data_IF_868569143445
#
_entry.id   IF_868569143445
#
_cell.length_a   1.000
_cell.length_b   1.000
_cell.length_c   1.000
_cell.angle_alpha   90.00
_cell.angle_beta   90.00
_cell.angle_gamma   90.00
#
_symmetry.space_group_name_H-M   'P 1'
#
loop_
_entity.id
_entity.type
_entity.pdbx_description
1 polymer ?
#
# COMPACT_ATOMS: atom_id res chain seq x y z
N UNK A 1 -4.17 6.22 50.09
CA UNK A 1 -3.51 5.73 48.75
C UNK A 1 -3.84 6.66 47.02
N UNK A 2 -3.06 7.38 46.95
CA UNK A 2 -2.71 7.91 45.61
C UNK A 2 -2.56 7.76 44.53
N UNK A 3 -3.75 7.39 43.90
CA UNK A 3 -4.02 6.90 42.09
C UNK A 3 -2.80 8.32 41.68
N UNK A 4 -1.81 7.95 41.11
CA UNK A 4 -1.32 9.02 40.11
C UNK A 4 -1.60 8.04 38.97
N UNK A 5 -2.82 8.93 38.74
CA UNK A 5 -3.10 8.89 37.15
C UNK A 5 -1.66 9.15 36.16
N UNK A 6 -1.06 8.19 35.65
CA UNK A 6 -0.50 8.85 34.21
C UNK A 6 -1.48 8.86 33.37
N UNK A 7 -1.85 10.13 32.82
CA UNK A 7 -2.37 10.63 31.53
C UNK A 7 -1.26 9.89 30.79
N UNK A 8 -1.29 9.40 29.82
CA UNK A 8 -0.57 9.06 29.00
C UNK A 8 -0.82 10.13 28.03
N UNK A 9 0.60 11.18 28.16
CA UNK A 9 0.65 12.23 26.98
C UNK A 9 1.03 11.63 25.67
N UNK A 10 -0.13 11.09 24.78
CA UNK A 10 0.73 11.03 23.43
C UNK A 10 2.16 11.75 23.00
N UNK A 11 2.60 11.75 22.67
CA UNK A 11 3.79 11.95 22.07
C UNK A 11 3.74 12.19 20.96
N UNK A 12 2.97 12.95 20.32
CA UNK A 12 2.87 13.35 18.91
C UNK A 12 3.84 13.58 18.15
N UNK A 13 4.59 12.99 17.18
CA UNK A 13 5.91 13.61 17.07
C UNK A 13 5.93 14.72 16.41
N UNK A 14 6.95 16.00 17.44
CA UNK A 14 6.91 17.31 17.26
C UNK A 14 8.61 17.84 16.02
N UNK A 15 8.19 18.84 16.26
CA UNK A 15 8.87 19.94 15.54
C UNK A 15 9.76 20.22 16.39
N UNK A 16 11.31 19.96 16.02
CA UNK A 16 11.95 20.52 16.45
C UNK A 16 13.30 21.38 15.58
N UNK A 17 14.35 21.95 16.78
CA UNK A 17 15.34 22.79 15.85
C UNK A 17 16.20 21.58 14.89
N UNK A 18 16.30 22.01 14.20
CA UNK A 18 17.16 20.65 13.56
C UNK A 18 18.52 19.79 14.66
N UNK A 19 18.91 20.85 14.73
CA UNK A 19 20.38 20.51 15.71
C UNK A 19 19.64 20.05 17.15
N UNK A 20 18.56 20.37 17.72
CA UNK A 20 18.39 19.50 18.59
C UNK A 20 17.82 18.02 18.09
N UNK A 21 16.89 18.11 17.18
CA UNK A 21 16.43 16.43 16.36
C UNK A 21 17.91 15.91 15.97
N UNK A 22 19.08 16.43 16.17
CA UNK A 22 20.21 15.77 16.05
C UNK A 22 20.85 15.91 14.42
N UNK A 23 20.56 17.05 13.73
CA UNK A 23 20.53 17.37 12.62
C UNK A 23 21.66 18.38 12.04
N UNK A 24 22.49 18.12 11.69
CA UNK A 24 23.28 19.51 10.74
C UNK A 24 22.47 20.57 9.91
N UNK A 25 21.94 21.70 10.58
CA UNK A 25 21.16 22.53 9.69
C UNK A 25 21.43 22.42 8.09
N UNK A 26 23.06 22.99 8.34
CA UNK A 26 23.22 23.48 6.65
C UNK A 26 23.43 22.52 6.16
N UNK A 27 23.28 21.04 6.37
CA UNK A 27 23.26 19.78 5.71
C UNK A 27 21.75 19.72 5.18
N UNK A 28 20.84 20.09 5.83
CA UNK A 28 19.43 20.28 5.41
C UNK A 28 19.12 21.00 4.10
N UNK A 29 19.68 22.13 4.25
CA UNK A 29 19.49 22.75 2.66
C UNK A 29 20.37 21.95 1.22
N UNK A 30 20.85 20.74 1.44
CA UNK A 30 20.96 20.06 -0.16
C UNK A 30 19.76 19.21 -0.13
N UNK A 31 18.95 19.11 0.64
CA UNK A 31 17.43 18.21 0.75
C UNK A 31 16.73 19.58 -0.30
N UNK A 32 16.61 20.56 0.30
CA UNK A 32 16.26 21.70 -0.23
C UNK A 32 16.13 21.82 -1.68
N UNK A 33 17.74 21.96 -1.92
CA UNK A 33 18.30 22.49 -3.47
C UNK A 33 18.43 21.34 -4.45
N UNK A 34 18.24 20.11 -3.70
CA UNK A 34 17.62 18.88 -4.36
C UNK A 34 16.41 18.66 -5.20
N UNK A 35 15.08 18.58 -3.77
CA UNK A 35 13.98 18.35 -4.18
C UNK A 35 13.70 19.75 -4.98
N UNK A 36 13.79 20.83 -4.25
CA UNK A 36 13.18 22.18 -5.24
C UNK A 36 13.50 22.53 -6.72
N UNK A 37 14.82 21.78 -6.79
CA UNK A 37 15.74 21.96 -8.44
C UNK A 37 14.69 20.46 -9.31
N UNK A 38 14.28 19.92 -8.28
CA UNK A 38 13.38 18.36 -9.15
C UNK A 38 12.48 18.90 -9.52
N UNK A 39 11.68 20.28 -9.23
CA UNK A 39 10.39 20.90 -9.14
C UNK A 39 10.89 21.73 -10.37
N UNK A 40 11.67 22.25 -10.19
CA UNK A 40 12.40 23.72 -11.05
C UNK A 40 12.32 23.00 -12.52
N UNK A 41 13.38 22.03 -12.61
CA UNK A 41 13.28 21.12 -13.99
C UNK A 41 12.33 20.27 -14.48
N UNK A 42 11.30 20.31 -13.74
CA UNK A 42 9.97 19.96 -14.44
C UNK A 42 10.02 18.20 -14.29
N UNK A 43 10.61 17.76 -13.29
CA UNK A 43 11.08 16.44 -12.81
C UNK A 43 9.86 15.50 -12.24
N UNK A 44 9.17 16.36 -11.53
CA UNK A 44 8.37 15.99 -10.82
C UNK A 44 7.45 17.23 -10.36
N UNK A 45 6.11 17.21 -9.72
CA UNK A 45 5.31 18.49 -10.17
C UNK A 45 5.62 19.15 -8.14
N UNK A 46 5.48 18.16 -7.57
CA UNK A 46 5.85 18.95 -6.11
C UNK A 46 6.27 17.81 -5.27
N UNK A 47 6.79 18.17 -4.07
CA UNK A 47 6.89 16.79 -2.66
C UNK A 47 6.71 17.19 -1.24
N UNK A 48 6.69 16.60 -1.08
CA UNK A 48 6.61 16.46 1.22
C UNK A 48 7.49 15.88 1.60
N UNK A 49 8.78 16.24 2.01
CA UNK A 49 9.66 15.58 2.76
C UNK A 49 9.76 15.82 4.63
N UNK A 50 10.09 14.90 5.04
CA UNK A 50 9.95 14.40 6.58
C UNK A 50 11.41 14.15 7.06
N UNK A 51 11.57 14.02 7.79
CA UNK A 51 13.46 13.23 8.06
C UNK A 51 13.03 13.68 9.94
N UNK A 52 13.17 12.29 10.47
CA UNK A 52 12.94 12.47 11.96
C UNK A 52 14.10 11.13 12.61
N UNK A 53 14.63 11.81 13.81
CA UNK A 53 15.78 11.05 14.63
C UNK A 53 15.08 11.17 15.99
N UNK A 54 15.56 10.27 16.29
CA UNK A 54 15.28 10.01 18.02
C UNK A 54 13.94 10.40 18.75
N UNK A 55 12.89 10.26 17.90
CA UNK A 55 11.02 10.81 17.89
C UNK A 55 10.98 12.08 17.42
N UNK A 56 12.35 12.86 17.37
CA UNK A 56 11.94 14.58 16.79
C UNK A 56 12.11 14.40 15.40
N UNK A 57 11.07 15.13 14.73
CA UNK A 57 11.02 16.18 13.52
C UNK A 57 12.45 16.86 13.20
N UNK A 58 13.18 16.72 12.50
CA UNK A 58 14.45 17.70 12.51
C UNK A 58 14.34 18.93 11.52
N UNK A 59 13.48 17.87 10.38
CA UNK A 59 12.86 18.65 8.69
C UNK A 59 11.89 18.26 8.12
N UNK A 60 10.88 19.39 8.01
CA UNK A 60 9.06 18.89 7.33
C UNK A 60 9.00 20.22 6.08
N UNK A 61 9.30 19.86 5.04
CA UNK A 61 9.06 20.70 3.92
C UNK A 61 8.08 20.38 3.05
N UNK A 62 7.41 21.16 2.21
CA UNK A 62 6.16 20.65 1.22
C UNK A 62 7.29 21.86 -0.10
N UNK A 63 7.29 21.14 -0.75
CA UNK A 63 7.41 21.65 -2.34
C UNK A 63 6.78 22.02 -3.60
N UNK A 64 7.33 22.66 -4.49
CA UNK A 64 6.22 23.19 -6.05
C UNK A 64 4.44 22.73 -5.36
N UNK A 65 3.97 21.89 -6.49
CA UNK A 65 2.47 21.97 -6.66
C UNK A 65 1.68 20.83 -6.39
N UNK A 66 0.66 20.57 -5.51
CA UNK A 66 -0.27 20.04 -5.22
C UNK A 66 -0.57 19.26 -6.86
N UNK A 67 -1.02 20.29 -7.55
CA UNK A 67 -1.91 20.61 -8.68
C UNK A 67 -1.23 21.27 -9.49
N UNK A 68 -0.72 20.42 -10.95
CA UNK A 68 0.09 21.93 -11.62
C UNK A 68 -0.78 22.78 -12.84
N UNK A 69 -2.19 22.05 -12.92
CA UNK A 69 -3.46 22.89 -14.17
C UNK A 69 -3.72 23.96 -13.05
N UNK A 70 -4.13 23.92 -12.06
CA UNK A 70 -4.35 24.96 -10.91
C UNK A 70 -3.50 25.66 -10.35
N UNK A 71 -2.44 25.64 -10.76
CA UNK A 71 -0.86 25.84 -9.35
C UNK A 71 -1.38 25.56 -8.36
N UNK A 72 -2.25 24.67 -7.51
CA UNK A 72 -2.19 24.57 -6.18
C UNK A 72 -0.93 24.47 -5.42
N UNK A 73 -0.58 25.12 -4.59
CA UNK A 73 0.80 24.98 -3.97
C UNK A 73 0.90 23.57 -3.09
N UNK A 74 1.60 22.76 -3.31
CA UNK A 74 1.93 21.64 -1.90
C UNK A 74 1.75 22.16 -0.51
N UNK A 75 1.22 21.02 0.15
CA UNK A 75 1.08 21.50 1.69
C UNK A 75 1.65 20.59 2.26
N UNK A 76 2.12 20.48 3.73
CA UNK A 76 2.89 19.45 4.47
C UNK A 76 2.02 18.40 4.67
N UNK A 77 0.77 18.65 4.39
CA UNK A 77 -0.38 17.74 5.19
C UNK A 77 -1.33 17.39 3.80
N UNK A 78 -0.49 16.90 2.50
CA UNK A 78 -1.14 17.10 1.31
C UNK A 78 -1.74 15.01 1.70
N UNK A 79 -2.68 14.99 1.15
CA UNK A 79 -2.87 13.31 0.66
C UNK A 79 -2.59 12.90 -0.25
N UNK A 80 -1.55 11.62 -0.08
CA UNK A 80 -0.82 10.92 -1.15
C UNK A 80 -1.38 9.43 -1.15
N UNK A 81 -1.70 9.03 -2.77
CA UNK A 81 -2.06 7.64 -2.76
C UNK A 81 -0.49 6.93 -2.79
N UNK A 82 -0.36 6.18 -1.43
CA UNK A 82 1.41 5.82 -1.46
C UNK A 82 1.23 4.53 -2.18
N UNK A 83 0.32 4.16 -2.73
CA UNK A 83 0.60 2.82 -3.47
C UNK A 83 1.31 1.36 -2.71
N UNK A 84 2.66 0.93 -2.88
CA UNK A 84 3.01 -0.32 -2.87
C UNK A 84 3.54 0.39 -1.24
N UNK A 85 3.78 0.95 -1.17
CA UNK A 85 3.86 1.39 0.58
C UNK A 85 2.97 0.96 1.75
N UNK A 86 2.01 0.77 1.11
CA UNK A 86 0.78 -0.12 1.87
C UNK A 86 1.27 -1.43 2.25
N UNK A 87 1.92 -1.86 1.35
CA UNK A 87 2.54 -3.51 1.73
C UNK A 87 3.28 -3.68 3.07
N UNK A 88 4.05 -2.55 3.67
CA UNK A 88 4.82 -2.58 4.61
C UNK A 88 3.36 -2.98 5.89
N UNK A 89 2.85 -1.95 5.56
CA UNK A 89 1.71 -1.63 6.63
C UNK A 89 0.83 -3.06 6.76
N UNK A 90 0.53 -3.55 5.70
CA UNK A 90 -0.50 -4.88 5.52
C UNK A 90 0.51 -5.99 6.28
N UNK A 91 2.04 -6.18 5.71
CA UNK A 91 2.71 -7.23 6.71
C UNK A 91 2.53 -6.86 7.56
N UNK A 92 2.92 -6.18 8.60
CA UNK A 92 2.76 -5.51 10.37
C UNK A 92 1.30 -5.71 10.63
N UNK A 93 0.11 -5.46 9.82
CA UNK A 93 -1.27 -5.95 10.47
C UNK A 93 -1.33 -7.91 10.45
N UNK A 94 -0.85 -8.52 9.44
CA UNK A 94 -0.96 -9.80 9.10
C UNK A 94 -0.04 -10.36 10.40
N UNK A 95 1.43 -9.33 10.90
CA UNK A 95 2.15 -10.49 11.73
C UNK A 95 1.81 -10.49 13.30
N UNK A 96 0.58 -9.58 13.25
CA UNK A 96 -0.15 -9.20 14.40
C UNK A 96 -0.78 -10.41 14.43
N UNK A 97 -1.81 -10.52 13.55
CA UNK A 97 -2.77 -12.64 13.56
C UNK A 97 -2.10 -13.26 13.54
N UNK A 98 -0.33 -13.50 13.02
CA UNK A 98 0.35 -14.77 13.37
C UNK A 98 0.70 -14.59 14.65
N UNK A 99 1.07 -13.40 15.11
CA UNK A 99 1.25 -13.39 16.82
C UNK A 99 0.64 -14.45 18.03
N UNK A 100 -1.18 -13.50 17.36
CA UNK A 100 -2.13 -14.04 18.47
C UNK A 100 -2.60 -15.50 17.84
N UNK A 101 -1.11 -16.56 16.82
CA UNK A 101 -1.54 -17.95 16.51
C UNK A 101 -2.32 -18.61 15.83
N UNK A 102 -3.24 -17.75 15.19
CA UNK A 102 -4.15 -17.94 13.94
C UNK A 102 -3.30 -19.04 12.78
N UNK A 103 -2.46 -18.89 12.84
CA UNK A 103 -1.93 -19.27 11.52
C UNK A 103 0.00 -19.41 11.77
N UNK A 104 0.87 -20.69 11.18
CA UNK A 104 2.16 -20.42 10.79
C UNK A 104 2.85 -20.02 9.63
N UNK A 105 4.05 -19.59 9.74
CA UNK A 105 4.48 -18.93 8.84
C UNK A 105 4.72 -20.48 7.56
N UNK A 106 4.50 -21.57 7.56
CA UNK A 106 4.51 -22.88 7.20
C UNK A 106 2.93 -23.10 6.89
N UNK A 107 2.19 -22.90 7.33
CA UNK A 107 0.62 -22.78 6.95
C UNK A 107 0.37 -23.17 5.82
N UNK A 108 0.04 -23.89 5.06
CA UNK A 108 -0.79 -23.63 3.72
C UNK A 108 -2.15 -22.89 3.58
N UNK A 109 -2.22 -21.71 2.64
CA UNK A 109 -2.61 -20.89 2.66
C UNK A 109 -3.94 -21.24 1.68
N UNK A 110 -4.32 -22.38 1.45
CA UNK A 110 -5.37 -23.07 1.34
C UNK A 110 -6.31 -23.59 2.60
N UNK A 111 -5.62 -23.24 3.60
CA UNK A 111 -5.96 -23.98 4.50
C UNK A 111 -7.21 -22.77 5.71
N UNK A 112 -6.79 -21.96 5.11
CA UNK A 112 -7.40 -20.04 5.40
C UNK A 112 -8.17 -19.58 3.74
N UNK A 113 -7.90 -20.09 2.40
CA UNK A 113 -8.47 -19.49 1.84
C UNK A 113 -8.76 -20.93 0.28
N UNK A 114 -9.56 -21.47 0.74
CA UNK A 114 -9.79 -22.97 -0.13
C UNK A 114 -9.75 -22.69 -1.95
N UNK A 115 -9.93 -21.30 -2.08
CA UNK A 115 -9.70 -21.29 -3.82
C UNK A 115 -8.44 -20.91 -4.28
N UNK A 116 -7.29 -21.73 -3.11
CA UNK A 116 -5.62 -21.40 -3.57
C UNK A 116 -5.41 -22.86 -3.44
N UNK A 117 -6.40 -23.92 -2.84
CA UNK A 117 -5.87 -25.40 -2.85
C UNK A 117 -5.52 -25.75 -4.13
N UNK A 118 -5.94 -25.67 -4.97
CA UNK A 118 -5.50 -26.53 -6.40
C UNK A 118 -4.62 -25.12 -7.16
N UNK A 119 -3.94 -24.70 -6.85
CA UNK A 119 -3.15 -23.30 -7.93
C UNK A 119 -2.56 -24.16 -9.49
N UNK A 120 -3.04 -23.62 -10.67
CA UNK A 120 -2.06 -23.96 -11.46
C UNK A 120 -0.22 -23.29 -12.41
N UNK A 121 0.32 -23.52 -12.59
CA UNK A 121 1.49 -22.60 -13.07
C UNK A 121 1.52 -22.57 -14.53
N UNK A 122 1.78 -21.43 -15.18
CA UNK A 122 1.47 -20.99 -16.36
C UNK A 122 3.07 -21.35 -17.05
N UNK A 123 2.19 -22.18 -18.27
CA UNK A 123 3.10 -22.37 -19.28
C UNK A 123 3.32 -21.44 -20.53
N UNK A 124 2.07 -21.26 -21.08
CA UNK A 124 2.26 -20.12 -22.06
C UNK A 124 0.52 -19.82 -22.06
N UNK A 125 0.16 -18.82 -23.35
CA UNK A 125 -0.61 -18.21 -23.36
C UNK A 125 -1.26 -18.98 -25.05
N UNK A 126 -2.28 -19.24 -24.86
CA UNK A 126 -2.89 -19.66 -26.47
C UNK A 126 -3.66 -18.69 -27.37
N UNK A 127 -3.19 -17.97 -27.72
CA UNK A 127 -3.89 -16.61 -28.30
C UNK A 127 -4.95 -16.98 -29.52
N UNK A 128 -5.29 -18.06 -29.94
CA UNK A 128 -6.43 -18.56 -30.80
C UNK A 128 -7.67 -18.51 -29.96
N UNK A 129 -7.56 -19.47 -28.80
CA UNK A 129 -8.14 -19.85 -28.29
C UNK A 129 -8.41 -19.00 -26.84
N UNK A 130 -7.63 -17.72 -26.61
CA UNK A 130 -7.69 -17.01 -25.37
C UNK A 130 -7.67 -17.84 -23.99
N UNK A 131 -6.99 -18.60 -24.19
CA UNK A 131 -7.05 -19.26 -22.57
C UNK A 131 -5.74 -19.34 -22.42
N UNK A 132 -5.16 -19.79 -20.75
CA UNK A 132 -3.78 -20.22 -20.36
C UNK A 132 -3.72 -21.76 -20.90
N UNK A 133 -2.60 -22.34 -21.00
CA UNK A 133 -1.99 -23.18 -20.92
C UNK A 133 -1.18 -23.99 -19.36
N UNK A 134 -1.91 -24.93 -18.68
CA UNK A 134 -0.86 -24.80 -17.18
C UNK A 134 -0.74 -26.06 -16.91
N UNK A 135 -0.15 -26.03 -15.72
CA UNK A 135 0.45 -26.90 -15.25
C UNK A 135 -0.09 -26.99 -13.56
N UNK A 136 -0.43 -27.83 -12.99
CA UNK A 136 -0.62 -28.26 -11.65
C UNK A 136 0.62 -28.10 -10.97
N UNK A 137 0.30 -27.15 -9.89
CA UNK A 137 1.30 -27.18 -9.18
C UNK A 137 1.79 -27.91 -8.32
N UNK A 138 3.23 -28.20 -7.97
CA UNK A 138 3.54 -29.50 -7.36
C UNK A 138 3.66 -29.20 -5.92
N UNK A 139 3.99 -27.94 -5.62
CA UNK A 139 3.77 -27.28 -4.42
C UNK A 139 2.85 -25.94 -3.69
N UNK A 140 2.59 -26.50 -2.59
CA UNK A 140 1.21 -25.80 -1.99
C UNK A 140 1.53 -23.99 -1.78
N UNK A 141 0.92 -22.95 -2.13
CA UNK A 141 0.95 -22.08 -1.54
C UNK A 141 0.91 -21.75 0.12
N UNK A 142 2.25 -21.69 0.95
CA UNK A 142 2.37 -20.94 2.15
C UNK A 142 2.11 -19.99 2.72
N UNK A 143 2.39 -19.63 4.23
CA UNK A 143 1.96 -18.38 4.49
C UNK A 143 3.06 -17.19 3.87
N UNK A 144 4.42 -17.98 4.31
CA UNK A 144 5.67 -17.20 4.70
C UNK A 144 5.80 -16.62 2.86
N UNK A 145 5.12 -17.60 1.96
CA UNK A 145 5.60 -17.09 0.12
C UNK A 145 4.60 -15.94 0.46
N UNK A 146 3.81 -15.47 0.99
CA UNK A 146 2.92 -14.31 0.38
C UNK A 146 3.93 -12.77 1.33
N UNK A 147 4.66 -13.28 2.29
CA UNK A 147 5.38 -12.29 2.60
C UNK A 147 6.61 -12.25 1.86
N UNK A 148 7.08 -12.82 1.24
CA UNK A 148 8.41 -12.82 0.49
C UNK A 148 8.16 -13.12 -1.19
N UNK A 149 7.20 -12.93 -1.41
CA UNK A 149 6.79 -12.65 -3.07
C UNK A 149 7.39 -13.76 -3.89
N UNK A 150 7.17 -14.88 -2.79
CA UNK A 150 7.81 -16.09 -3.57
C UNK A 150 6.76 -17.05 -3.60
N UNK A 151 5.09 -16.67 -4.11
CA UNK A 151 4.20 -17.55 -3.86
C UNK A 151 3.84 -17.60 -5.43
N UNK A 152 4.50 -17.10 -6.60
CA UNK A 152 4.20 -17.25 -7.88
C UNK A 152 2.55 -16.11 -8.55
N UNK A 153 2.18 -15.80 -7.23
CA UNK A 153 0.74 -14.54 -7.59
C UNK A 153 1.66 -13.35 -8.16
N UNK A 154 0.86 -13.36 -9.53
CA UNK A 154 1.20 -12.28 -10.16
C UNK A 154 0.99 -10.81 -9.94
N UNK A 155 1.17 -9.52 -10.57
CA UNK A 155 0.43 -8.51 -10.53
C UNK A 155 0.01 -8.61 -12.19
N UNK A 156 -0.80 -8.39 -12.41
CA UNK A 156 -1.60 -8.53 -14.16
C UNK A 156 -0.64 -7.45 -14.73
N UNK A 157 -0.57 -6.18 -14.40
CA UNK A 157 -0.18 -4.66 -15.04
C UNK A 157 1.50 -4.55 -14.91
N UNK A 158 2.20 -5.79 -14.44
CA UNK A 158 3.13 -5.83 -14.73
C UNK A 158 3.88 -7.30 -15.06
N UNK A 159 2.89 -8.12 -15.65
CA UNK A 159 2.83 -9.18 -15.98
C UNK A 159 3.15 -9.43 -18.00
N UNK A 160 3.90 -9.94 -18.62
CA UNK A 160 4.30 -9.62 -19.58
C UNK A 160 3.49 -10.73 -20.48
N UNK A 161 3.98 -12.40 -20.24
CA UNK A 161 3.41 -13.23 -20.67
C UNK A 161 2.19 -13.56 -19.98
N UNK A 162 1.12 -13.68 -20.85
CA UNK A 162 0.04 -14.28 -20.82
C UNK A 162 -0.86 -13.04 -20.36
N UNK A 163 -0.56 -11.93 -20.45
CA UNK A 163 -1.15 -10.58 -19.84
C UNK A 163 -2.24 -10.25 -20.10
N UNK A 164 -3.01 -10.67 -21.82
CA UNK A 164 -4.10 -10.49 -21.92
C UNK A 164 -4.78 -11.33 -21.13
N UNK A 165 -5.12 -12.67 -20.85
CA UNK A 165 -5.53 -13.69 -19.44
C UNK A 165 -5.70 -12.75 -18.36
N UNK A 166 -4.50 -12.36 -18.03
CA UNK A 166 -4.57 -12.00 -16.51
C UNK A 166 -5.50 -10.36 -16.76
N UNK A 167 -5.61 -10.13 -17.59
CA UNK A 167 -6.18 -8.53 -17.70
C UNK A 167 -7.85 -8.76 -17.83
N UNK A 168 -8.19 -9.83 -18.40
CA UNK A 168 -9.62 -10.78 -19.06
C UNK A 168 -10.37 -10.96 -17.99
N UNK A 169 -9.55 -11.63 -16.84
CA UNK A 169 -9.84 -12.20 -15.68
C UNK A 169 -10.77 -11.07 -14.93
N UNK A 170 -10.56 -9.70 -14.57
CA UNK A 170 -11.15 -8.67 -14.08
C UNK A 170 -10.51 -8.49 -13.16
N UNK A 171 -9.74 -8.75 -12.57
CA UNK A 171 -9.10 -8.74 -11.10
C UNK A 171 -8.51 -6.87 -11.03
N UNK A 172 -8.87 -6.27 -9.97
CA UNK A 172 -8.27 -5.10 -9.51
C UNK A 172 -7.14 -5.39 -8.77
N UNK A 173 -6.36 -4.78 -9.20
CA UNK A 173 -4.92 -4.71 -8.54
C UNK A 173 -4.60 -3.53 -7.50
N UNK A 174 -4.63 -1.86 -8.27
CA UNK A 174 -4.65 -1.32 -7.25
C UNK A 174 -5.49 -0.25 -6.76
N UNK A 175 -6.44 0.14 -7.66
CA UNK A 175 -7.43 1.13 -7.58
C UNK A 175 -8.85 0.60 -7.31
N UNK A 176 -9.94 -0.02 -6.62
CA UNK A 176 -10.84 -0.76 -6.98
C UNK A 176 -12.14 0.60 -7.48
N UNK A 177 -12.72 0.04 -8.21
CA UNK A 177 -14.26 0.87 -8.34
C UNK A 177 -15.78 0.61 -7.49
N UNK A 178 -15.46 -0.77 -6.51
CA UNK A 178 -16.10 -0.87 -5.87
C UNK A 178 -17.42 -1.70 -6.12
N UNK A 179 -17.22 -1.81 -7.28
CA UNK A 179 -18.60 -2.85 -7.73
C UNK A 179 -18.28 -4.19 -7.19
N UNK A 180 -17.47 -4.96 -7.16
CA UNK A 180 -16.89 -6.12 -6.23
C UNK A 180 -16.38 -5.65 -5.29
N UNK A 181 -16.58 -7.00 -4.50
CA UNK A 181 -15.92 -7.12 -2.87
C UNK A 181 -14.50 -7.69 -2.69
N UNK A 182 -13.61 -7.99 -1.76
CA UNK A 182 -12.11 -8.33 -1.51
C UNK A 182 -12.20 -9.72 -1.77
N UNK A 183 -13.14 -10.42 -1.40
CA UNK A 183 -13.50 -12.29 -1.27
C UNK A 183 -13.18 -12.62 -3.23
N UNK A 184 -14.28 -11.53 -3.78
CA UNK A 184 -14.49 -11.68 -5.48
C UNK A 184 -13.17 -11.38 -5.81
N UNK A 185 -12.54 -10.68 -5.64
CA UNK A 185 -11.13 -10.30 -6.10
C UNK A 185 -10.30 -11.23 -5.94
N UNK A 186 -9.86 -11.79 -4.72
CA UNK A 186 -8.83 -12.72 -4.49
C UNK A 186 -9.70 -13.99 -5.23
N UNK A 187 -11.04 -14.52 -5.68
CA UNK A 187 -11.31 -15.45 -6.17
C UNK A 187 -11.03 -15.54 -7.55
N UNK A 188 -11.44 -14.53 -8.07
CA UNK A 188 -10.71 -14.21 -9.48
C UNK A 188 -9.51 -13.98 -9.78
N UNK A 189 -8.38 -13.73 -8.38
CA UNK A 189 -6.74 -13.94 -8.72
C UNK A 189 -6.31 -15.59 -8.86
N UNK A 190 -7.18 -16.30 -7.88
CA UNK A 190 -6.81 -17.64 -7.42
C UNK A 190 -7.37 -18.50 -8.77
N UNK A 191 -8.34 -18.12 -9.42
CA UNK A 191 -8.67 -18.71 -10.79
C UNK A 191 -7.51 -18.21 -12.26
N UNK A 192 -6.81 -17.69 -11.71
CA UNK A 192 -5.16 -17.48 -12.86
C UNK A 192 -4.21 -18.27 -12.14
N UNK A 193 -3.14 -18.45 -13.24
CA UNK A 193 -2.14 -19.44 -12.88
C UNK A 193 -1.29 -18.36 -12.10
N UNK A 194 -0.37 -19.12 -11.63
CA UNK A 194 1.04 -18.74 -11.16
C UNK A 194 2.10 -18.76 -11.90
N UNK A 195 3.09 -17.58 -11.74
CA UNK A 195 4.36 -17.48 -13.00
C UNK A 195 5.35 -18.87 -12.34
N UNK A 196 4.89 -19.08 -11.45
CA UNK A 196 6.28 -20.13 -10.90
C UNK A 196 5.75 -21.10 -9.97
N UNK A 197 6.33 -22.15 -9.72
CA UNK A 197 6.21 -22.95 -8.43
C UNK A 197 6.17 -22.36 -7.07
N UNK A 198 5.27 -22.21 -6.32
CA UNK A 198 5.40 -21.35 -5.07
C UNK A 198 6.45 -21.61 -4.39
N UNK A 199 7.45 -21.06 -4.19
CA UNK A 199 9.16 -20.98 -3.02
C UNK A 199 10.11 -21.24 -3.80
N UNK A 200 10.03 -21.62 -5.76
CA UNK A 200 10.69 -21.88 -6.20
C UNK A 200 11.67 -20.77 -6.95
N UNK A 201 10.66 -19.61 -7.04
CA UNK A 201 10.93 -17.95 -8.23
C UNK A 201 10.73 -17.23 -6.97
N UNK A 202 10.74 -15.51 -7.35
CA UNK A 202 10.33 -14.34 -7.03
C UNK A 202 9.69 -13.51 -7.85
N UNK A 203 8.06 -13.35 -7.89
CA UNK A 203 7.45 -12.74 -8.53
C UNK A 203 7.00 -11.29 -7.45
N UNK A 204 6.96 -10.39 -7.94
CA UNK A 204 6.13 -9.32 -7.15
C UNK A 204 4.76 -9.23 -7.40
N UNK A 205 3.80 -9.18 -6.85
CA UNK A 205 2.77 -9.97 -7.18
C UNK A 205 1.55 -9.48 -6.15
N UNK A 206 0.13 -9.37 -6.46
CA UNK A 206 -1.03 -9.25 -5.29
C UNK A 206 -1.27 -9.92 -4.05
N UNK A 207 0.32 -10.71 -3.36
CA UNK A 207 0.63 -11.30 -2.41
C UNK A 207 -0.13 -10.36 -0.95
N UNK A 208 0.04 -9.05 -0.74
CA UNK A 208 -0.66 -8.38 0.18
C UNK A 208 -2.10 -8.16 0.16
N UNK A 209 -2.77 -8.14 -1.20
CA UNK A 209 -4.32 -8.12 -1.41
C UNK A 209 -4.56 -9.36 -0.77
N UNK A 210 -4.26 -10.53 -0.70
CA UNK A 210 -4.20 -11.85 -0.40
C UNK A 210 -4.05 -11.90 0.85
N UNK A 211 -2.89 -11.15 1.80
CA UNK A 211 -2.55 -11.28 3.39
C UNK A 211 -4.29 -10.60 3.40
N UNK A 212 -4.26 -9.42 2.92
CA UNK A 212 -5.60 -8.58 3.48
C UNK A 212 -6.84 -9.57 3.55
N UNK A 213 -7.10 -10.36 2.39
CA UNK A 213 -8.27 -11.03 2.65
C UNK A 213 -8.06 -12.35 3.69
N UNK A 214 -7.10 -12.76 3.63
CA UNK A 214 -6.31 -13.19 5.19
C UNK A 214 -6.89 -13.00 6.45
N UNK A 215 -6.70 -11.96 6.73
CA UNK A 215 -7.03 -10.84 7.75
C UNK A 215 -8.73 -10.68 7.71
N UNK A 216 -9.54 -11.04 6.60
CA UNK A 216 -11.08 -11.06 6.53
C UNK A 216 -11.63 -12.15 7.17
N UNK A 217 -11.06 -13.37 6.83
CA UNK A 217 -11.01 -14.27 7.04
C UNK A 217 -11.06 -14.67 8.44
N UNK A 218 -9.94 -14.40 9.14
CA UNK A 218 -9.68 -15.05 9.91
C UNK A 218 -9.91 -14.10 11.60
N UNK A 219 -10.33 -13.02 11.07
CA UNK A 219 -10.81 -11.95 12.37
C UNK A 219 -11.77 -11.74 11.86
N UNK A 220 -13.12 -11.96 10.77
CA UNK A 220 -14.13 -11.43 10.71
C UNK A 220 -14.52 -10.40 10.27
N UNK A 221 -13.95 -9.60 10.48
CA UNK A 221 -14.25 -7.40 10.08
C UNK A 221 -13.33 -7.66 8.51
N UNK A 222 -14.07 -6.50 7.99
CA UNK A 222 -13.78 -6.82 6.59
C UNK A 222 -11.95 -5.65 6.78
N UNK A 223 -11.63 -5.76 6.18
CA UNK A 223 -9.72 -5.65 5.94
C UNK A 223 -9.66 -4.32 6.21
N UNK A 224 -10.25 -3.10 5.74
CA UNK A 224 -9.92 -1.58 5.70
C UNK A 224 -10.36 -1.80 7.17
N UNK A 225 -11.34 -2.09 7.92
CA UNK A 225 -11.73 -1.69 9.12
C UNK A 225 -10.75 -2.15 9.96
N UNK A 226 -10.61 -3.46 9.78
CA UNK A 226 -9.35 -4.52 10.70
C UNK A 226 -8.00 -3.26 10.41
N UNK A 227 -7.41 -2.53 9.78
CA UNK A 227 -6.67 -2.28 9.39
C UNK A 227 -6.43 -0.12 10.13
N UNK A 228 -7.66 0.15 10.14
CA UNK A 228 -8.06 1.38 10.64
C UNK A 228 -7.79 0.64 12.07
N UNK A 229 -8.36 0.09 12.98
CA UNK A 229 -8.78 -0.46 14.66
C UNK A 229 -7.46 -0.97 14.83
N UNK A 230 -6.89 -1.09 14.55
CA UNK A 230 -5.63 -2.63 14.88
C UNK A 230 -4.53 -1.33 14.45
N UNK A 231 -4.38 -0.32 13.44
CA UNK A 231 -2.99 -0.24 13.12
C UNK A 231 -3.18 1.83 13.24
N UNK A 232 -4.37 2.07 12.22
CA UNK A 232 -3.94 3.61 12.41
C UNK A 232 -4.76 4.50 13.15
N UNK A 233 -5.31 4.44 13.97
CA UNK A 233 -6.10 4.57 15.06
C UNK A 233 -5.11 4.41 16.10
N UNK A 234 -5.01 3.48 16.79
CA UNK A 234 -3.52 2.86 17.77
C UNK A 234 -2.21 4.31 17.65
N UNK A 235 -2.33 4.34 16.16
CA UNK A 235 -0.80 4.95 15.71
C UNK A 235 -1.12 6.50 15.46
N UNK A 236 -2.66 7.12 15.89
CA UNK A 236 -3.09 8.49 15.56
C UNK A 236 -2.79 8.39 13.77
N UNK A 237 -2.43 7.91 12.85
CA UNK A 237 -2.42 8.16 11.40
C UNK A 237 -3.86 8.58 10.90
N UNK A 238 -4.50 9.74 11.57
CA UNK A 238 -5.96 9.82 11.25
C UNK A 238 -6.37 10.28 9.13
N UNK A 239 -5.46 10.92 8.90
CA UNK A 239 -5.17 10.74 7.44
C UNK A 239 -4.71 9.76 6.99
N UNK A 240 -4.70 8.58 7.16
CA UNK A 240 -4.50 7.29 6.64
C UNK A 240 -5.58 6.57 6.53
N UNK A 241 -5.50 5.82 5.22
CA UNK A 241 -6.69 4.78 5.10
C UNK A 241 -7.03 4.18 3.55
N UNK A 242 -8.02 3.71 3.58
CA UNK A 242 -8.63 3.26 1.92
C UNK A 242 -10.07 4.04 1.53
N UNK A 243 -10.21 5.23 2.25
CA UNK A 243 -11.41 5.76 2.16
C UNK A 243 -10.71 7.40 2.43
N UNK A 244 -11.33 8.32 1.79
CA UNK A 244 -10.97 10.10 2.30
C UNK A 244 -12.38 10.75 2.27
N UNK A 245 -12.84 11.02 3.25
CA UNK A 245 -13.90 12.07 3.65
C UNK A 245 -14.05 12.98 2.61
N UNK A 246 -15.18 13.67 2.71
CA UNK A 246 -15.57 14.39 1.88
C UNK A 246 -14.68 15.79 1.60
N UNK A 247 -14.69 16.09 2.84
CA UNK A 247 -13.85 17.97 3.47
C UNK A 247 -12.41 17.61 3.73
N UNK A 248 -11.72 16.34 3.18
CA UNK A 248 -10.41 15.93 3.10
C UNK A 248 -10.06 16.37 1.88
N UNK A 249 -10.90 15.52 0.78
CA UNK A 249 -10.52 16.14 -0.80
C UNK A 249 -9.77 16.71 -0.95
N UNK A 250 -10.10 17.80 -1.15
CA UNK A 250 -9.08 19.13 -1.17
C UNK A 250 -7.08 19.37 -0.78
N UNK A 251 -7.24 18.36 -0.36
CA UNK A 251 -5.89 18.11 -0.06
C UNK A 251 -5.33 16.82 -0.99
N UNK A 252 -6.21 16.10 -1.42
CA UNK A 252 -5.64 15.06 -2.64
C UNK A 252 -4.92 15.89 -3.64
N UNK A 253 -3.50 15.10 -3.88
CA UNK A 253 -2.61 15.51 -4.64
C UNK A 253 -3.07 14.71 -6.06
N UNK A 254 -2.62 15.70 -7.35
CA UNK A 254 -3.17 15.43 -8.45
C UNK A 254 -1.79 14.38 -8.48
N UNK A 255 -2.10 12.94 -9.77
CA UNK A 255 -1.21 12.00 -10.23
C UNK A 255 -0.36 12.54 -11.47
N UNK A 256 0.55 12.44 -11.76
CA UNK A 256 1.20 13.00 -12.86
C UNK A 256 2.18 11.41 -13.52
N UNK A 257 2.10 11.69 -14.76
CA UNK A 257 3.26 10.07 -15.20
C UNK A 257 4.23 11.13 -16.51
N UNK A 258 5.37 10.54 -16.99
CA UNK A 258 5.57 11.02 -17.79
C UNK A 258 5.62 10.96 -19.29
N UNK A 259 5.30 11.17 -20.58
CA UNK A 259 5.13 11.44 -21.58
C UNK A 259 5.84 12.11 -22.37
N UNK A 260 6.70 11.94 -23.75
CA UNK A 260 7.62 11.63 -24.26
C UNK A 260 8.78 12.96 -23.65
N UNK A 261 9.01 12.35 -22.40
CA UNK A 261 10.08 12.77 -21.30
C UNK A 261 9.67 14.20 -20.62
N UNK A 262 8.12 14.45 -20.64
CA UNK A 262 7.79 15.31 -19.63
C UNK A 262 6.64 15.30 -19.17
N UNK A 263 6.31 15.64 -17.90
CA UNK A 263 5.15 15.65 -17.19
C UNK A 263 4.34 15.45 -17.58
N UNK A 264 3.11 14.78 -17.45
CA UNK A 264 1.58 14.85 -18.08
C UNK A 264 0.77 14.08 -16.66
N UNK A 265 -0.72 14.13 -17.09
CA UNK A 265 -1.46 14.50 -16.22
C UNK A 265 -1.84 12.76 -15.92
N UNK A 266 -1.91 12.15 -15.01
CA UNK A 266 -2.06 10.98 -15.05
C UNK A 266 -4.06 10.40 -14.79
N UNK A 267 -4.75 10.40 -15.90
CA UNK A 267 -5.95 10.80 -16.17
C UNK A 267 -6.72 9.32 -15.77
N UNK A 268 -8.11 9.62 -16.36
CA UNK A 268 -8.76 8.17 -16.63
C UNK A 268 -8.21 7.68 -17.98
N UNK A 269 -7.72 8.20 -18.87
CA UNK A 269 -7.32 8.06 -20.74
C UNK A 269 -6.22 7.19 -19.79
N UNK A 270 -4.91 7.49 -19.11
CA UNK A 270 -4.01 6.86 -19.01
C UNK A 270 -4.42 5.35 -17.82
N UNK A 271 -5.12 5.22 -17.18
CA UNK A 271 -5.62 4.57 -16.48
C UNK A 271 -6.24 3.59 -17.15
N UNK A 272 -7.35 3.87 -18.34
CA UNK A 272 -8.30 3.22 -19.14
C UNK A 272 -7.47 1.92 -19.85
N UNK A 273 -5.89 2.69 -20.72
CA UNK A 273 -4.63 1.93 -21.24
C UNK A 273 -4.24 1.72 -20.30
N UNK A 274 -3.71 1.86 -19.44
CA UNK A 274 -2.63 1.05 -18.65
C UNK A 274 -3.46 -0.08 -17.63
N UNK A 275 -4.51 0.38 -16.91
CA UNK A 275 -4.99 -0.38 -15.77
C UNK A 275 -6.55 -0.81 -15.81
N UNK A 276 -7.03 -1.24 -17.40
CA UNK A 276 -8.27 -0.77 -17.57
C UNK A 276 -9.23 -1.33 -16.40
N UNK A 277 -8.90 -2.28 -15.26
CA UNK A 277 -9.75 -2.38 -14.27
C UNK A 277 -9.88 -1.55 -13.13
N UNK A 278 -9.38 -0.45 -12.84
CA UNK A 278 -8.71 0.12 -11.89
C UNK A 278 -9.50 1.60 -12.06
N UNK A 279 -9.89 1.91 -10.82
CA UNK A 279 -10.85 3.49 -11.05
C UNK A 279 -9.93 4.49 -10.31
N UNK A 280 -9.94 5.89 -10.69
CA UNK A 280 -9.01 7.30 -9.82
C UNK A 280 -9.02 7.08 -8.89
N UNK A 281 -10.12 7.50 -8.47
CA UNK A 281 -10.98 8.32 -7.79
C UNK A 281 -10.97 6.82 -6.33
N UNK A 282 -10.97 5.89 -6.67
CA UNK A 282 -11.13 4.39 -5.25
C UNK A 282 -11.17 5.02 -4.14
N UNK A 283 -10.42 5.81 -3.80
CA UNK A 283 -10.60 6.31 -2.36
C UNK A 283 -12.20 7.19 -1.67
N UNK A 284 -12.87 7.30 -3.19
CA UNK A 284 -14.01 7.89 -2.80
C UNK A 284 -15.69 6.75 -2.86
N UNK A 285 -14.57 5.49 -2.71
CA UNK A 285 -15.66 4.21 -2.91
C UNK A 285 -15.83 3.81 -1.30
N UNK A 286 -16.72 2.84 -0.94
CA UNK A 286 -16.97 1.95 0.11
C UNK A 286 -15.55 0.94 0.52
N UNK A 287 -14.49 1.20 1.21
CA UNK A 287 -13.34 0.40 1.58
C UNK A 287 -13.90 -1.00 2.52
N UNK A 288 -14.77 -0.45 3.17
CA UNK A 288 -15.58 -1.80 4.03
C UNK A 288 -15.97 -2.94 3.06
N UNK A 289 -16.30 -2.46 1.66
CA UNK A 289 -16.32 -3.90 0.54
C UNK A 289 -14.85 -4.15 0.00
N UNK A 290 -14.40 -2.74 -0.32
CA UNK A 290 -13.08 -3.61 -1.02
C UNK A 290 -11.92 -2.78 -0.57
N UNK A 291 -10.83 -3.46 -0.06
CA UNK A 291 -9.64 -2.57 0.13
C UNK A 291 -8.24 -3.60 -0.45
N UNK A 292 -7.06 -3.13 -0.98
CA UNK A 292 -6.03 -3.80 -1.58
C UNK A 292 -4.96 -3.07 -0.59
N UNK A 293 -4.32 -4.91 0.07
CA UNK A 293 -3.14 -4.30 1.01
C UNK A 293 -2.37 -4.59 -0.06
N UNK A 294 -2.26 -4.37 -1.13
CA UNK A 294 -0.91 -4.27 -2.28
C UNK A 294 -0.56 -2.55 -2.86
N UNK A 295 -1.60 -1.80 -2.58
CA UNK A 295 -1.87 -0.27 -3.18
C UNK A 295 -2.83 0.61 -2.65
N UNK A 296 -3.61 -0.07 -1.68
CA UNK A 296 -4.79 0.74 -1.53
C UNK A 296 -4.82 2.27 -0.72
N UNK A 297 -3.33 2.30 0.40
CA UNK A 297 -3.58 3.22 1.13
C UNK A 297 -3.39 4.52 0.37
N UNK A 298 -4.26 5.48 0.86
CA UNK A 298 -4.04 7.24 1.39
C UNK A 298 -3.62 7.16 2.57
N UNK A 299 -2.13 7.99 2.50
CA UNK A 299 -1.33 8.58 3.90
C UNK A 299 -0.99 9.78 3.67
N UNK A 300 -0.31 10.85 4.80
CA UNK A 300 0.56 11.66 4.18
C UNK A 300 1.76 11.85 4.87
N UNK A 301 2.92 12.09 4.61
CA UNK A 301 4.06 12.59 5.38
C UNK A 301 4.01 11.98 6.61
N UNK A 302 3.45 12.64 7.51
CA UNK A 302 3.54 12.77 8.86
C UNK A 302 2.78 11.51 9.47
N UNK A 303 1.68 10.82 8.89
CA UNK A 303 1.35 9.97 9.48
C UNK A 303 2.16 8.60 8.80
N UNK A 304 2.74 8.49 7.59
CA UNK A 304 3.32 7.59 7.66
C UNK A 304 4.64 7.55 8.27
N UNK A 305 5.18 8.48 8.92
CA UNK A 305 6.27 9.23 9.62
C UNK A 305 6.05 8.25 11.00
N UNK A 306 4.58 8.41 11.81
CA UNK A 306 4.47 7.64 12.92
C UNK A 306 4.68 6.28 12.62
N UNK A 307 4.24 5.68 11.28
CA UNK A 307 3.83 4.06 11.38
C UNK A 307 5.72 3.50 11.71
N UNK A 308 6.52 4.68 10.28
CA UNK A 308 8.36 3.74 10.66
C UNK A 308 8.64 4.29 11.92
N UNK A 309 8.28 5.57 12.55
CA UNK A 309 8.98 5.56 13.88
C UNK A 309 8.49 4.72 14.84
N UNK A 310 7.27 3.65 14.65
CA UNK A 310 6.40 2.78 15.35
C UNK A 310 7.51 1.62 15.16
N UNK A 311 8.19 1.23 14.17
CA UNK A 311 8.83 0.16 13.72
C UNK A 311 10.21 0.28 14.78
N UNK A 312 10.76 1.62 14.01
CA UNK A 312 12.22 2.24 15.01
C UNK A 312 12.17 1.29 16.29
N UNK A 313 10.99 1.85 17.31
CA UNK A 313 10.77 2.01 18.24
C UNK A 313 10.35 0.30 18.84
N UNK A 314 10.58 -0.91 18.22
CA UNK A 314 10.14 -2.17 18.10
C UNK A 314 8.69 -2.26 18.02
N UNK A 315 7.90 -2.08 17.27
CA UNK A 315 6.46 -1.84 17.59
C UNK A 315 5.70 -0.97 18.84
N UNK A 316 6.40 -0.24 18.94
CA UNK A 316 5.73 0.67 19.88
C UNK A 316 5.59 2.52 19.70
N UNK A 317 4.61 2.90 19.97
CA UNK A 317 4.68 4.44 19.66
C UNK A 317 3.62 4.77 20.96
N UNK A 318 3.91 5.89 21.80
CA UNK A 318 2.88 6.63 22.11
C UNK A 318 2.36 5.60 23.64
N UNK A 319 3.27 4.68 23.86
CA UNK A 319 2.50 3.54 25.03
C UNK A 319 1.83 2.25 24.01
N UNK A 320 1.47 2.54 22.67
CA UNK A 320 0.62 1.47 21.96
C UNK A 320 1.75 0.77 20.91
N UNK A 321 1.49 -0.79 22.07
CA UNK A 321 2.11 -1.88 20.79
C UNK A 321 1.16 -1.72 19.94
N UNK A 322 1.69 -2.32 18.78
CA UNK A 322 1.25 -2.90 17.21
C UNK A 322 2.32 -4.17 17.37
#
# INVERSE_FOLDING_TARGET
MFFISVVSVAVTLEEAKPSVAGFISDRLDRIDRLTQGCVDRQEIPGAVAILLKDGQIGYYRAFGWADLDTKKPMEKDALFRVASMSKLITTVATLQIYEKGHYDMGTPLADVLPEFAEPEVFVSWDEEKQVFVTEPAKQKIRMKHLFTHTSGIVYPVFTNAGRDGYLKAGITDACPDGTMDLAENIQRLAGVPLAHEPGEGYTYGMNMDVLGRVIEVVDGRPFARYMREEIFQPLGMTDTGFFVPEEKRERIVSIYTTVDGKLARFDETVIAQRLPNNYLEWWAKDSDKIALGGAGIVSTAYDYAQFLQMLVNKGNLDGKRI
#
